data_IF_273359033055
#
_entry.id   IF_273359033055
#
_cell.length_a   1.000
_cell.length_b   1.000
_cell.length_c   1.000
_cell.angle_alpha   90.00
_cell.angle_beta   90.00
_cell.angle_gamma   90.00
#
_symmetry.space_group_name_H-M   'P 1'
#
loop_
_entity.id
_entity.type
_entity.pdbx_description
1 polymer ?
#
# COMPACT_ATOMS: atom_id res chain seq x y z
N UNK A 1 -3.61 8.40 -4.22
CA UNK A 1 -3.49 7.64 -3.22
C UNK A 1 -3.44 8.60 -1.89
N UNK A 2 -4.10 7.99 -0.87
CA UNK A 2 -4.50 8.56 0.58
C UNK A 2 -3.54 8.02 1.75
N UNK A 3 -2.42 9.07 1.91
CA UNK A 3 -2.07 9.50 3.54
C UNK A 3 -2.17 8.21 4.46
N UNK A 4 -1.11 7.29 4.71
CA UNK A 4 -0.89 6.14 5.57
C UNK A 4 -0.91 6.37 6.83
N UNK A 5 0.15 7.45 6.75
CA UNK A 5 0.58 8.50 8.19
C UNK A 5 -0.36 8.80 9.43
N UNK A 6 -1.40 9.61 8.58
CA UNK A 6 -2.45 10.42 10.03
C UNK A 6 -3.18 9.07 10.58
N UNK A 7 -2.60 7.66 10.28
CA UNK A 7 -3.65 6.72 10.55
C UNK A 7 -3.27 5.62 11.68
N UNK A 8 -2.21 6.05 12.20
CA UNK A 8 -2.31 5.17 13.53
C UNK A 8 -3.28 5.89 14.10
N UNK A 9 -3.72 4.81 14.79
CA UNK A 9 -4.87 5.53 15.91
C UNK A 9 -3.74 5.28 17.51
N UNK A 10 -3.49 6.60 17.54
CA UNK A 10 -2.46 6.38 18.91
C UNK A 10 -3.35 6.27 19.73
N UNK A 11 -2.27 5.33 20.41
CA UNK A 11 -2.89 4.71 21.90
C UNK A 11 -2.06 5.12 22.86
N UNK A 12 -2.22 4.98 24.53
CA UNK A 12 -0.90 4.83 25.64
C UNK A 12 -1.04 3.72 25.83
N UNK A 13 0.57 3.17 25.40
CA UNK A 13 0.84 1.96 26.93
C UNK A 13 1.21 2.33 28.37
N UNK A 14 0.15 2.38 28.91
CA UNK A 14 0.20 2.90 30.20
C UNK A 14 1.25 2.27 31.41
N UNK A 15 1.57 1.25 31.16
CA UNK A 15 2.56 0.40 31.78
C UNK A 15 3.86 0.36 31.42
N UNK A 16 4.37 0.76 30.06
CA UNK A 16 5.60 1.64 29.99
C UNK A 16 5.52 2.87 29.98
N UNK A 17 4.13 4.24 29.85
CA UNK A 17 4.32 5.33 29.54
C UNK A 17 4.78 5.81 27.81
N UNK A 18 4.33 4.60 27.07
CA UNK A 18 4.42 5.00 25.72
C UNK A 18 3.50 5.21 24.68
N UNK A 19 3.49 5.98 23.76
CA UNK A 19 3.19 5.90 22.72
C UNK A 19 2.89 5.01 21.47
N UNK A 20 2.02 4.30 21.79
CA UNK A 20 1.82 3.31 20.67
C UNK A 20 0.57 3.43 19.35
N UNK A 21 1.01 2.82 18.12
CA UNK A 21 0.45 3.09 16.77
C UNK A 21 -0.17 1.64 16.52
N UNK A 22 -1.23 1.87 15.83
CA UNK A 22 -1.66 0.45 15.48
C UNK A 22 -1.37 0.54 14.28
N UNK A 23 -0.95 -1.05 13.27
CA UNK A 23 -0.10 -1.63 12.09
C UNK A 23 -0.74 -0.65 11.01
N UNK A 24 -0.19 -0.64 10.26
CA UNK A 24 -0.50 -0.19 9.03
C UNK A 24 -0.75 -1.02 8.17
N UNK A 25 0.87 -1.99 8.15
CA UNK A 25 1.34 -3.46 7.66
C UNK A 25 2.20 -4.09 8.46
N UNK A 26 2.34 -5.55 7.75
CA UNK A 26 2.99 -6.67 8.81
C UNK A 26 4.24 -6.82 8.15
N UNK A 27 4.85 -5.88 6.96
CA UNK A 27 5.97 -6.42 6.17
C UNK A 27 7.27 -6.41 7.03
N UNK A 28 7.54 -4.88 7.96
CA UNK A 28 9.14 -5.05 8.21
C UNK A 28 8.69 -5.85 9.64
N UNK A 29 7.93 -6.39 10.33
CA UNK A 29 7.97 -7.31 11.01
C UNK A 29 8.15 -8.68 10.74
N UNK A 30 7.89 -9.40 8.82
CA UNK A 30 7.69 -10.25 8.58
C UNK A 30 9.43 -10.27 8.11
N UNK A 31 9.81 -9.79 7.19
CA UNK A 31 11.39 -9.65 7.03
C UNK A 31 12.01 -9.80 7.60
N UNK A 32 12.07 -9.29 9.05
CA UNK A 32 12.88 -9.38 10.36
C UNK A 32 12.94 -10.71 10.68
N UNK A 33 11.82 -11.83 10.58
CA UNK A 33 11.77 -12.99 10.89
C UNK A 33 12.48 -13.98 9.50
N UNK A 34 12.24 -13.23 8.16
CA UNK A 34 13.17 -13.80 6.69
C UNK A 34 14.85 -13.65 7.43
N UNK A 35 14.96 -12.60 8.10
CA UNK A 35 16.28 -12.40 8.47
C UNK A 35 16.65 -13.50 9.35
N UNK A 36 15.95 -13.57 10.70
CA UNK A 36 16.13 -14.34 11.42
C UNK A 36 16.23 -16.02 11.29
N UNK A 37 15.95 -16.25 9.86
CA UNK A 37 16.28 -17.91 9.20
C UNK A 37 14.91 -18.28 9.06
N UNK A 38 13.57 -18.08 9.29
CA UNK A 38 12.64 -18.11 8.59
C UNK A 38 12.06 -17.97 7.26
N UNK A 39 12.18 -19.38 6.59
CA UNK A 39 12.81 -19.74 5.17
C UNK A 39 11.25 -18.90 4.40
N UNK A 40 9.82 -18.89 5.03
CA UNK A 40 8.58 -19.08 4.56
C UNK A 40 7.87 -18.83 5.55
N UNK A 41 7.24 -17.25 5.75
CA UNK A 41 6.13 -16.51 6.94
C UNK A 41 5.38 -16.18 6.15
N UNK A 42 4.08 -16.08 6.82
CA UNK A 42 3.23 -15.24 6.32
C UNK A 42 2.01 -15.33 7.38
N UNK A 43 1.27 -13.83 7.55
CA UNK A 43 0.58 -13.21 8.11
C UNK A 43 -0.86 -13.03 7.71
N UNK A 44 -2.33 -13.84 8.46
CA UNK A 44 -3.30 -13.06 8.40
C UNK A 44 -4.19 -12.14 9.53
N UNK A 45 -4.18 -10.85 9.28
CA UNK A 45 -3.95 -9.81 10.39
C UNK A 45 -5.11 -8.29 9.83
N UNK A 46 -5.20 -7.76 11.06
CA UNK A 46 -6.09 -6.49 10.92
C UNK A 46 -5.18 -5.25 11.11
N UNK A 47 -5.21 -4.54 9.69
CA UNK A 47 -4.61 -3.48 9.65
C UNK A 47 -5.02 -2.25 9.31
N UNK A 48 -4.51 -0.70 10.07
CA UNK A 48 -5.65 0.20 9.78
C UNK A 48 -4.99 1.40 9.26
N UNK A 49 -5.88 1.88 8.46
CA UNK A 49 -5.20 3.12 7.75
C UNK A 49 -6.31 4.01 7.50
N UNK A 50 -6.18 5.41 7.74
CA UNK A 50 -6.96 6.53 7.48
C UNK A 50 -7.38 6.64 6.04
N UNK A 51 -7.80 6.08 5.16
CA UNK A 51 -8.30 6.20 4.10
C UNK A 51 -9.83 6.33 4.29
N UNK A 52 -10.61 6.88 3.26
CA UNK A 52 -11.73 7.79 3.27
C UNK A 52 -12.73 5.87 3.89
N UNK A 53 -13.94 6.30 4.04
CA UNK A 53 -15.03 5.35 3.84
C UNK A 53 -15.65 5.53 2.27
N UNK A 54 -15.71 4.33 1.73
CA UNK A 54 -16.22 4.17 0.32
C UNK A 54 -16.51 2.61 0.28
N UNK A 55 -17.09 1.76 -0.48
CA UNK A 55 -17.69 0.90 -1.02
C UNK A 55 -16.35 -0.87 -1.04
N UNK A 56 -15.30 -0.16 -1.24
CA UNK A 56 -13.76 -0.93 -1.31
C UNK A 56 -12.95 -0.68 -0.22
N UNK A 57 -13.01 0.66 1.06
CA UNK A 57 -12.48 1.14 1.54
C UNK A 57 -13.07 1.18 3.45
N UNK A 58 -12.37 0.92 4.42
CA UNK A 58 -12.66 0.50 5.67
C UNK A 58 -11.08 0.96 6.29
N UNK A 59 -11.30 1.87 7.51
CA UNK A 59 -10.50 1.87 8.41
C UNK A 59 -9.70 0.69 8.67
N UNK A 60 -9.93 -0.35 8.88
CA UNK A 60 -9.72 -1.78 9.01
C UNK A 60 -10.35 -2.16 8.45
N UNK A 61 -8.86 -3.21 7.71
CA UNK A 61 -9.11 -3.86 7.13
C UNK A 61 -8.31 -5.24 7.32
N UNK A 62 -8.74 -6.85 6.59
CA UNK A 62 -7.93 -7.67 6.89
C UNK A 62 -6.76 -8.03 5.56
N UNK A 63 -5.47 -7.94 5.94
CA UNK A 63 -4.23 -8.15 5.15
C UNK A 63 -4.04 -9.76 5.50
N UNK A 64 -3.16 -10.27 4.26
CA UNK A 64 -2.60 -11.56 4.10
C UNK A 64 -1.24 -11.18 3.80
N UNK A 65 -0.26 -11.07 4.49
CA UNK A 65 1.15 -10.67 3.95
C UNK A 65 1.88 -11.65 4.07
N UNK A 66 2.40 -11.99 3.18
CA UNK A 66 3.19 -13.16 3.13
C UNK A 66 5.12 -13.22 2.72
N UNK A 67 6.21 -13.75 3.30
CA UNK A 67 7.95 -13.66 2.39
C UNK A 67 8.47 -14.98 2.10
N UNK A 68 9.04 -14.95 1.17
CA UNK A 68 8.87 -16.33 0.90
C UNK A 68 11.11 -16.50 0.25
N UNK A 69 11.96 -16.53 1.36
CA UNK A 69 13.23 -16.79 0.80
C UNK A 69 13.01 -17.58 -0.44
N UNK A 70 14.51 -17.02 -1.16
CA UNK A 70 15.40 -17.87 -2.21
C UNK A 70 13.69 -17.61 -3.61
N UNK A 71 13.45 -16.83 -3.46
CA UNK A 71 12.80 -16.35 -4.73
C UNK A 71 12.05 -15.22 -4.91
N UNK A 72 11.63 -14.54 -6.02
CA UNK A 72 11.21 -13.32 -6.55
C UNK A 72 9.74 -12.95 -7.17
N UNK A 73 9.52 -11.34 -7.66
CA UNK A 73 8.17 -11.45 -7.99
C UNK A 73 7.69 -12.44 -8.51
N UNK A 74 8.34 -13.17 -9.95
CA UNK A 74 8.32 -14.03 -10.91
C UNK A 74 7.41 -15.62 -10.29
N UNK A 75 7.75 -15.83 -9.10
CA UNK A 75 7.89 -16.86 -7.94
C UNK A 75 6.20 -16.39 -7.48
N UNK A 76 6.26 -14.93 -7.27
CA UNK A 76 5.32 -14.60 -5.90
C UNK A 76 3.78 -14.33 -7.65
N UNK A 77 4.38 -13.92 -8.73
CA UNK A 77 2.87 -13.95 -9.63
C UNK A 77 2.49 -15.61 -9.82
N UNK A 78 3.28 -17.05 -10.00
CA UNK A 78 3.16 -17.94 -10.00
C UNK A 78 2.53 -18.54 -8.75
N UNK A 79 2.65 -17.95 -7.62
CA UNK A 79 1.99 -18.21 -6.46
C UNK A 79 0.58 -17.90 -6.02
N UNK A 80 0.32 -16.94 -6.65
CA UNK A 80 -0.85 -15.87 -7.00
C UNK A 80 -1.55 -16.45 -7.85
N UNK A 81 -1.33 -16.91 -9.15
CA UNK A 81 -2.20 -17.46 -10.11
C UNK A 81 -3.01 -19.00 -9.38
N UNK A 82 -1.61 -19.54 -9.20
CA UNK A 82 -2.37 -20.93 -8.46
C UNK A 82 -3.30 -21.04 -7.31
N UNK A 83 -2.69 -19.53 -6.18
CA UNK A 83 -4.01 -19.85 -5.04
C UNK A 83 -5.28 -18.86 -5.68
N UNK A 84 -5.52 -18.09 -6.43
CA UNK A 84 -6.55 -17.66 -7.15
C UNK A 84 -7.68 -18.58 -7.95
N UNK A 85 -6.69 -19.40 -8.70
CA UNK A 85 -7.58 -20.45 -8.84
C UNK A 85 -8.00 -21.26 -8.39
N UNK A 86 -6.95 -21.88 -7.26
CA UNK A 86 -7.44 -22.94 -6.07
C UNK A 86 -9.10 -22.47 -5.74
N UNK A 87 -8.63 -21.15 -4.83
CA UNK A 87 -9.91 -20.90 -4.03
C UNK A 87 -11.28 -20.58 -5.02
N UNK A 88 -11.25 -19.79 -6.31
CA UNK A 88 -12.64 -20.03 -7.01
C UNK A 88 -12.86 -21.44 -7.50
N UNK A 89 -12.21 -22.60 -7.58
CA UNK A 89 -12.64 -24.04 -7.54
C UNK A 89 -13.03 -24.38 -6.74
N UNK A 90 -12.42 -24.38 -5.00
CA UNK A 90 -12.72 -24.37 -3.98
C UNK A 90 -14.07 -23.79 -3.49
N UNK A 91 -14.63 -22.21 -3.72
CA UNK A 91 -15.12 -21.81 -3.04
C UNK A 91 -16.58 -21.87 -3.87
N UNK A 92 -16.51 -21.62 -5.31
CA UNK A 92 -17.41 -21.17 -6.41
C UNK A 92 -17.37 -22.29 -6.78
N UNK A 93 -16.87 -23.41 -6.94
CA UNK A 93 -16.89 -24.78 -7.90
C UNK A 93 -16.86 -24.39 -9.56
N UNK A 94 -15.90 -23.20 -9.61
CA UNK A 94 -15.15 -23.39 -11.17
C UNK A 94 -14.53 -21.88 -10.82
N UNK A 95 -13.38 -21.80 -11.54
CA UNK A 95 -12.35 -20.88 -12.23
C UNK A 95 -13.20 -20.00 -13.22
N UNK A 96 -14.38 -20.02 -13.44
CA UNK A 96 -14.80 -18.85 -14.25
C UNK A 96 -15.87 -18.44 -12.70
N UNK A 97 -15.48 -17.04 -12.40
CA UNK A 97 -16.64 -16.25 -11.73
C UNK A 97 -17.16 -15.50 -12.12
N UNK A 98 -18.63 -14.81 -11.78
CA UNK A 98 -19.05 -13.68 -11.71
C UNK A 98 -19.48 -12.80 -10.80
N UNK A 99 -18.81 -12.11 -10.90
CA UNK A 99 -18.87 -10.49 -10.01
C UNK A 99 -19.94 -9.62 -10.58
N UNK A 100 -20.97 -9.11 -10.50
CA UNK A 100 -21.54 -7.77 -10.42
C UNK A 100 -22.39 -8.05 -12.21
N UNK A 101 -22.20 -9.78 -12.24
CA UNK A 101 -23.20 -9.83 -14.01
C UNK A 101 -21.49 -9.95 -14.68
N UNK A 102 -20.58 -9.56 -14.39
CA UNK A 102 -19.44 -9.38 -15.43
C UNK A 102 -19.03 -10.92 -15.31
N UNK A 103 -18.02 -11.84 -15.99
CA UNK A 103 -17.89 -13.29 -16.02
C UNK A 103 -16.02 -12.60 -16.10
N UNK A 104 -15.20 -13.26 -14.59
CA UNK A 104 -14.04 -12.76 -14.69
C UNK A 104 -13.50 -14.89 -14.58
N UNK A 105 -12.67 -14.75 -15.56
CA UNK A 105 -11.67 -16.27 -15.98
C UNK A 105 -10.68 -16.43 -15.41
N UNK A 106 -10.37 -16.81 -14.18
CA UNK A 106 -9.29 -17.26 -13.42
C UNK A 106 -8.62 -18.40 -13.97
N UNK A 107 -9.11 -18.84 -14.47
CA UNK A 107 -8.51 -20.44 -15.37
C UNK A 107 -7.85 -20.87 -16.14
N UNK A 108 -7.53 -19.32 -16.60
CA UNK A 108 -6.43 -18.75 -18.06
C UNK A 108 -5.37 -18.06 -17.37
N UNK A 109 -4.41 -17.99 -17.83
CA UNK A 109 -2.90 -17.46 -17.51
C UNK A 109 -3.34 -16.04 -16.99
N UNK A 110 -3.14 -15.18 -16.28
CA UNK A 110 -3.30 -13.93 -15.96
C UNK A 110 -2.31 -13.31 -17.12
N UNK A 111 -3.08 -12.17 -17.48
CA UNK A 111 -2.12 -11.03 -18.14
C UNK A 111 -0.81 -10.29 -17.61
N UNK A 112 0.17 -10.08 -18.16
CA UNK A 112 0.94 -9.91 -17.57
C UNK A 112 1.48 -8.51 -18.76
N UNK A 113 1.54 -7.51 -17.53
CA UNK A 113 1.94 -5.87 -18.99
C UNK A 113 2.66 -5.20 -17.96
N UNK A 114 3.62 -4.11 -18.38
CA UNK A 114 4.27 -3.47 -17.75
C UNK A 114 3.19 -2.09 -17.56
N UNK A 115 3.39 -1.38 -16.80
CA UNK A 115 2.53 -0.27 -16.55
C UNK A 115 3.41 0.97 -17.31
N UNK A 116 4.03 1.16 -17.92
CA UNK A 116 4.50 2.18 -19.26
C UNK A 116 3.46 1.25 -20.45
N UNK A 117 3.53 -0.17 -20.93
CA UNK A 117 2.70 -0.45 -21.73
C UNK A 117 1.20 -0.35 -21.49
N UNK A 118 1.09 -0.44 -20.31
CA UNK A 118 -0.39 -0.20 -19.98
C UNK A 118 -1.08 1.03 -20.37
N UNK A 119 -0.29 2.58 -19.95
CA UNK A 119 0.13 3.71 -20.40
C UNK A 119 -0.83 4.15 -21.77
N UNK A 120 0.65 3.39 -22.68
CA UNK A 120 0.79 3.30 -23.75
C UNK A 120 -0.56 2.69 -24.87
N UNK A 121 -0.82 1.43 -24.24
CA UNK A 121 -1.94 0.85 -24.98
C UNK A 121 -3.27 1.83 -24.72
N UNK A 122 -3.39 2.43 -23.66
CA UNK A 122 -4.84 3.44 -23.45
C UNK A 122 -4.85 4.80 -23.53
N UNK A 123 -3.68 5.34 -23.60
CA UNK A 123 -3.82 7.03 -23.59
C UNK A 123 -2.77 7.04 -24.94
N UNK A 124 -1.92 6.35 -25.36
CA UNK A 124 -1.22 6.50 -26.62
C UNK A 124 0.28 6.89 -26.65
N UNK A 125 0.66 7.15 -25.09
CA UNK A 125 1.59 8.17 -24.73
C UNK A 125 2.61 6.83 -24.23
N UNK A 126 3.95 6.99 -24.71
CA UNK A 126 4.91 6.30 -24.07
C UNK A 126 6.30 6.84 -23.19
N UNK A 127 5.96 6.98 -22.26
CA UNK A 127 6.71 6.94 -20.98
C UNK A 127 8.22 6.72 -20.95
N UNK A 128 8.70 5.94 -21.90
CA UNK A 128 10.23 5.44 -22.00
C UNK A 128 10.84 6.62 -22.74
N UNK A 129 10.02 7.30 -23.72
CA UNK A 129 10.47 8.32 -24.31
C UNK A 129 10.64 9.68 -23.59
N UNK A 130 9.71 9.64 -23.08
CA UNK A 130 9.69 11.29 -22.01
C UNK A 130 10.90 11.07 -21.62
N UNK A 131 11.80 12.34 -21.46
CA UNK A 131 12.95 12.73 -21.26
C UNK A 131 13.37 13.19 -19.94
N UNK A 132 12.76 13.99 -19.06
CA UNK A 132 12.89 13.85 -18.26
C UNK A 132 10.98 14.50 -16.79
N UNK A 133 11.70 14.82 -15.40
CA UNK A 133 10.33 15.34 -14.74
C UNK A 133 9.49 16.64 -15.19
N UNK A 134 10.31 17.79 -15.97
CA UNK A 134 9.58 18.40 -16.56
C UNK A 134 8.61 18.12 -17.42
N UNK A 135 9.23 16.99 -18.61
CA UNK A 135 8.73 16.63 -19.41
C UNK A 135 7.28 15.82 -18.94
N UNK A 136 7.22 15.11 -18.11
CA UNK A 136 6.68 14.24 -17.71
C UNK A 136 5.19 15.48 -16.85
N UNK A 137 5.60 16.36 -15.95
CA UNK A 137 5.02 17.16 -15.68
C UNK A 137 3.92 18.10 -17.08
N UNK A 138 4.67 18.08 -17.82
CA UNK A 138 3.66 19.13 -18.88
C UNK A 138 3.22 18.45 -19.45
N UNK A 139 3.16 16.67 -19.75
CA UNK A 139 2.24 15.95 -20.40
C UNK A 139 0.82 15.88 -19.11
N UNK A 140 1.16 15.62 -17.84
CA UNK A 140 0.09 15.87 -16.99
C UNK A 140 -0.61 17.09 -17.27
N UNK A 141 -0.09 18.27 -17.24
CA UNK A 141 -0.85 19.15 -17.82
C UNK A 141 -2.18 19.15 -18.76
N UNK A 142 -1.07 18.77 -20.11
CA UNK A 142 -2.05 18.57 -21.09
C UNK A 142 -3.05 17.70 -20.90
N UNK A 143 -3.12 16.80 -20.13
CA UNK A 143 -4.16 15.52 -19.80
C UNK A 143 -4.86 16.30 -18.74
N UNK A 144 -5.13 17.29 -18.42
CA UNK A 144 -5.24 17.33 -17.17
C UNK A 144 -5.74 17.00 -15.61
N UNK A 145 -4.67 16.27 -15.36
CA UNK A 145 -3.78 15.29 -14.01
C UNK A 145 -3.24 16.25 -13.28
N UNK A 146 -4.17 16.09 -12.17
CA UNK A 146 -3.46 17.11 -11.09
C UNK A 146 -1.93 16.59 -10.52
N UNK A 147 -1.29 17.33 -9.68
CA UNK A 147 0.16 16.96 -9.66
C UNK A 147 0.74 18.23 -8.48
N UNK A 148 1.29 17.17 -7.89
CA UNK A 148 2.46 18.22 -6.71
C UNK A 148 3.72 18.67 -7.05
N UNK A 149 4.37 20.09 -6.78
CA UNK A 149 5.51 20.24 -7.21
C UNK A 149 6.54 19.21 -7.24
N UNK A 150 6.16 18.44 -6.06
CA UNK A 150 7.44 17.40 -5.52
C UNK A 150 7.49 16.11 -6.43
N UNK A 151 6.40 16.06 -7.19
CA UNK A 151 6.24 14.83 -8.22
C UNK A 151 7.14 14.73 -9.35
N UNK A 152 8.05 13.87 -9.64
CA UNK A 152 8.77 13.18 -10.59
C UNK A 152 8.24 12.69 -11.34
N UNK A 153 8.67 12.34 -12.43
CA UNK A 153 8.45 11.34 -13.64
C UNK A 153 7.86 10.11 -13.24
N UNK A 154 7.95 9.41 -12.25
CA UNK A 154 8.04 8.21 -11.67
C UNK A 154 6.36 8.54 -11.22
N UNK A 155 6.22 9.50 -10.45
CA UNK A 155 5.12 9.64 -9.74
C UNK A 155 3.52 10.27 -10.93
N UNK A 156 4.38 11.14 -11.65
CA UNK A 156 3.59 11.24 -13.05
C UNK A 156 3.13 10.02 -13.56
N UNK A 157 3.62 9.26 -13.57
CA UNK A 157 3.39 8.05 -14.51
C UNK A 157 2.44 6.95 -13.43
N UNK A 158 2.58 6.90 -12.52
CA UNK A 158 1.54 6.49 -11.18
C UNK A 158 0.15 7.29 -11.60
N UNK A 159 0.35 8.29 -11.60
CA UNK A 159 -1.14 9.19 -11.73
C UNK A 159 -1.63 8.87 -13.32
N UNK A 160 -0.91 8.66 -14.23
CA UNK A 160 -1.19 8.57 -15.64
C UNK A 160 -2.08 7.07 -15.79
N UNK A 161 -1.54 5.94 -14.24
CA UNK A 161 -2.15 4.55 -14.96
C UNK A 161 -3.21 4.73 -14.16
N UNK A 162 -3.47 5.49 -12.56
CA UNK A 162 -4.59 5.52 -11.87
C UNK A 162 -6.11 5.72 -13.05
N UNK A 163 -5.52 7.23 -13.21
CA UNK A 163 -6.50 7.88 -14.36
C UNK A 163 -7.19 6.97 -15.27
N UNK A 164 -6.23 6.39 -16.72
CA UNK A 164 -6.36 6.42 -17.39
C UNK A 164 -6.97 4.57 -17.85
N UNK A 165 -5.84 3.71 -16.65
CA UNK A 165 -5.40 2.33 -16.80
C UNK A 165 -6.22 1.47 -15.84
N UNK A 166 -6.50 1.64 -14.82
CA UNK A 166 -6.74 1.07 -13.94
C UNK A 166 -8.60 0.52 -14.28
N UNK A 167 -9.53 1.30 -14.78
CA UNK A 167 -10.47 1.23 -15.23
C UNK A 167 -11.11 0.84 -16.34
N UNK A 168 -9.88 0.20 -17.06
CA UNK A 168 -10.05 -0.69 -17.94
C UNK A 168 -9.52 -2.55 -17.54
N UNK A 169 -8.72 -2.56 -16.49
CA UNK A 169 -8.24 -3.66 -15.97
C UNK A 169 -9.22 -4.63 -15.00
N UNK A 170 -10.17 -5.39 -16.16
CA UNK A 170 -11.52 -6.26 -15.84
C UNK A 170 -11.38 -7.56 -15.48
N UNK A 171 -10.55 -7.85 -16.29
CA UNK A 171 -9.86 -9.44 -16.54
C UNK A 171 -8.10 -9.28 -15.66
N UNK A 172 -8.00 -10.58 -15.08
CA UNK A 172 -6.66 -10.99 -13.86
C UNK A 172 -5.52 -9.98 -15.14
N UNK A 173 -4.80 -9.55 -14.59
CA UNK A 173 -4.15 -8.51 -15.11
C UNK A 173 -2.76 -8.41 -13.99
N UNK A 174 -1.46 -8.92 -14.15
CA UNK A 174 -0.42 -8.53 -13.94
C UNK A 174 0.34 -6.93 -14.27
N UNK A 175 0.16 -6.22 -13.49
CA UNK A 175 0.84 -4.68 -14.18
C UNK A 175 2.31 -4.43 -13.05
N UNK A 176 3.20 -4.67 -13.98
CA UNK A 176 4.65 -4.68 -13.85
C UNK A 176 5.64 -3.84 -13.68
N UNK A 177 6.82 -3.70 -13.75
CA UNK A 177 7.73 -2.50 -13.81
C UNK A 177 7.40 -1.40 -12.91
N UNK A 178 6.88 -1.16 -12.27
CA UNK A 178 6.75 0.27 -11.27
C UNK A 178 8.04 0.93 -11.57
N UNK A 179 7.64 2.69 -11.41
CA UNK A 179 8.86 3.26 -11.08
C UNK A 179 9.21 3.25 -9.84
N UNK A 180 10.69 3.52 -9.51
CA UNK A 180 11.43 3.66 -8.15
C UNK A 180 11.11 4.54 -7.37
N UNK A 181 10.27 5.67 -7.69
CA UNK A 181 9.99 6.33 -7.00
C UNK A 181 9.17 6.27 -5.78
N UNK A 182 7.87 5.59 -6.51
CA UNK A 182 7.25 4.65 -5.47
C UNK A 182 7.35 3.67 -5.17
N UNK A 183 8.41 3.46 -4.97
CA UNK A 183 8.90 1.84 -4.66
C UNK A 183 9.75 1.61 -3.57
N UNK A 184 9.30 2.45 -2.39
CA UNK A 184 10.67 2.41 -1.37
C UNK A 184 11.54 1.01 -0.86
N UNK A 185 10.82 0.33 -0.70
CA UNK A 185 11.10 -1.30 0.17
C UNK A 185 11.09 -2.43 -1.73
N UNK A 186 11.28 -1.82 -2.25
CA UNK A 186 11.78 -3.09 -4.04
C UNK A 186 12.68 -3.17 -4.22
N UNK A 187 13.44 -4.00 -4.56
CA UNK A 187 14.73 -4.39 -5.70
C UNK A 187 14.31 -3.58 -6.89
N UNK A 188 15.82 -2.88 -7.71
CA UNK A 188 15.72 -2.62 -8.60
C UNK A 188 15.70 -3.35 -9.18
N UNK A 189 15.20 -3.34 -11.03
CA UNK A 189 15.43 -4.02 -12.05
C UNK A 189 16.74 -3.82 -12.25
N UNK A 190 17.52 -5.03 -12.96
CA UNK A 190 19.16 -4.95 -13.28
C UNK A 190 19.15 -4.97 -14.72
N UNK A 191 18.30 -4.53 -15.49
CA UNK A 191 18.00 -4.22 -16.93
C UNK A 191 17.46 -2.68 -17.23
N UNK A 192 17.02 -2.27 -16.12
CA UNK A 192 16.56 -0.74 -16.33
C UNK A 192 16.40 -0.46 -14.63
N UNK A 193 17.14 0.39 -14.11
CA UNK A 193 17.62 0.62 -12.54
C UNK A 193 16.13 1.90 -12.30
N UNK A 194 15.48 2.53 -13.36
CA UNK A 194 14.57 3.24 -13.04
C UNK A 194 13.10 2.64 -12.56
N UNK A 195 12.95 1.29 -13.03
CA UNK A 195 11.86 0.58 -12.41
C UNK A 195 12.56 -0.53 -11.50
N UNK A 196 11.61 -0.94 -10.92
CA UNK A 196 11.19 -2.17 -10.10
C UNK A 196 10.80 -3.63 -9.92
N UNK A 197 11.46 -4.22 -9.58
CA UNK A 197 10.84 -5.97 -9.89
C UNK A 197 9.62 -5.95 -8.78
N UNK A 198 8.54 -5.05 -9.24
CA UNK A 198 7.16 -5.17 -8.56
C UNK A 198 6.16 -5.52 -9.03
N UNK A 199 5.27 -5.94 -8.86
CA UNK A 199 3.76 -6.11 -9.69
C UNK A 199 2.62 -5.68 -8.76
N UNK A 200 1.26 -5.40 -9.47
CA UNK A 200 0.25 -4.82 -8.61
C UNK A 200 -0.80 -5.92 -9.70
N UNK A 201 -1.80 -7.08 -9.13
CA UNK A 201 -3.06 -7.65 -9.50
C UNK A 201 -4.14 -7.16 -9.59
N UNK A 202 -5.00 -6.84 -10.54
CA UNK A 202 -5.87 -5.79 -11.10
C UNK A 202 -6.77 -7.38 -11.66
N UNK A 203 -7.76 -6.84 -10.25
CA UNK A 203 -9.30 -7.68 -11.01
C UNK A 203 -10.44 -6.94 -10.98
N UNK A 204 -11.13 -7.07 -12.06
CA UNK A 204 -12.40 -5.98 -11.79
C UNK A 204 -12.32 -4.67 -11.13
N UNK A 205 -11.07 -3.67 -12.12
CA UNK A 205 -11.08 -2.08 -11.66
C UNK A 205 -10.15 -2.54 -10.48
N UNK A 206 -9.84 -3.36 -9.72
CA UNK A 206 -9.23 -3.73 -7.99
C UNK A 206 -8.12 -3.86 -7.98
N UNK A 207 -7.37 -3.14 -7.49
CA UNK A 207 -5.87 -4.18 -6.94
C UNK A 207 -6.22 -5.31 -5.40
N UNK A 208 -5.58 -6.45 -6.08
CA UNK A 208 -5.95 -6.90 -5.33
C UNK A 208 -5.13 -7.81 -4.63
N UNK A 209 -3.78 -7.23 -4.84
CA UNK A 209 -2.72 -8.10 -4.15
C UNK A 209 -1.74 -6.96 -4.86
N UNK A 210 -0.38 -6.51 -4.00
CA UNK A 210 0.69 -5.88 -4.30
C UNK A 210 2.08 -6.97 -3.77
N UNK A 211 3.14 -7.06 -5.04
CA UNK A 211 4.40 -8.03 -4.64
C UNK A 211 5.41 -7.44 -5.40
N UNK A 212 6.64 -7.75 -4.37
CA UNK A 212 8.04 -7.70 -5.16
C UNK A 212 9.12 -8.71 -4.73
N UNK A 213 10.09 -8.54 -4.95
CA UNK A 213 11.32 -8.86 -4.98
C UNK A 213 11.98 -7.53 -3.95
N UNK A 214 12.21 -8.75 -2.51
CA UNK A 214 12.76 -7.02 -1.55
C UNK A 214 13.89 -7.06 -2.12
N UNK A 215 14.19 -5.17 -1.56
CA UNK A 215 15.04 -4.65 -1.12
C UNK A 215 15.78 -5.50 0.13
N UNK A 216 16.90 -6.16 -0.37
CA UNK A 216 17.97 -7.03 0.53
C UNK A 216 19.44 -5.97 0.82
N UNK A 217 19.43 -5.14 0.01
CA UNK A 217 20.75 -4.24 0.21
C UNK A 217 20.86 -3.03 1.21
N UNK A 218 20.85 -3.32 2.19
CA UNK A 218 21.31 -2.16 3.56
C UNK A 218 21.82 -0.60 3.02
N UNK A 219 22.46 -0.62 2.04
CA UNK A 219 22.93 0.86 0.99
C UNK A 219 22.03 1.04 0.67
N UNK A 220 21.42 0.36 -0.26
CA UNK A 220 20.62 1.02 -1.39
C UNK A 220 19.06 1.29 -0.57
N UNK A 221 18.70 0.72 0.76
CA UNK A 221 17.41 0.66 1.62
C UNK A 221 17.66 2.19 2.33
N UNK A 222 18.76 2.39 2.64
CA UNK A 222 19.21 3.74 3.67
C UNK A 222 19.52 5.05 2.52
N UNK A 223 19.57 5.13 1.47
CA UNK A 223 19.29 5.93 0.67
C UNK A 223 17.94 6.10 0.06
N UNK A 224 16.79 4.71 0.04
CA UNK A 224 15.36 4.85 -0.60
C UNK A 224 14.98 5.65 1.26
N UNK A 225 15.02 5.12 2.11
CA UNK A 225 14.69 5.60 3.71
C UNK A 225 15.16 7.39 3.28
N UNK A 226 15.97 7.50 3.16
CA UNK A 226 16.55 9.09 2.82
C UNK A 226 15.83 10.25 2.30
N UNK A 227 15.71 9.63 1.15
CA UNK A 227 14.56 9.68 0.38
C UNK A 227 13.27 9.74 0.35
N UNK A 228 12.79 9.28 1.21
CA UNK A 228 11.23 9.44 1.65
C UNK A 228 10.80 10.59 2.78
N UNK A 229 12.14 10.09 4.00
CA UNK A 229 12.26 11.39 4.35
C UNK A 229 12.49 12.59 4.26
N UNK A 230 13.41 13.39 3.20
CA UNK A 230 13.20 14.21 2.55
C UNK A 230 11.98 14.79 2.15
N UNK A 231 10.99 13.48 1.08
CA UNK A 231 9.65 13.80 0.66
C UNK A 231 8.94 13.99 2.14
N UNK A 232 8.88 13.53 3.09
CA UNK A 232 8.03 13.43 3.68
C UNK A 232 8.61 15.65 5.10
N UNK A 233 9.58 15.62 4.60
CA UNK A 233 9.94 17.00 4.90
C UNK A 233 9.32 18.19 3.99
N UNK A 234 9.44 17.51 2.21
CA UNK A 234 8.25 18.46 1.64
C UNK A 234 6.82 18.24 1.38
N UNK A 235 6.77 18.04 2.65
CA UNK A 235 4.93 17.86 2.74
C UNK A 235 4.34 16.52 2.17
N UNK A 236 5.04 15.48 2.11
CA UNK A 236 4.65 14.42 1.91
C UNK A 236 3.93 13.81 3.55
N UNK A 237 2.68 13.44 3.66
CA UNK A 237 2.14 12.91 4.46
C UNK A 237 2.05 11.20 4.56
N UNK A 238 2.57 10.61 3.35
CA UNK A 238 2.37 9.17 3.18
C UNK A 238 3.99 8.87 2.74
N UNK A 239 4.84 9.49 3.24
CA UNK A 239 6.19 9.29 3.27
C UNK A 239 6.76 8.32 4.12
N UNK A 240 7.72 7.01 3.95
CA UNK A 240 7.81 6.57 5.59
C UNK A 240 9.03 7.16 6.04
N UNK A 241 9.06 7.03 7.24
CA UNK A 241 10.27 7.41 8.03
C UNK A 241 11.25 6.45 8.40
N UNK A 242 12.61 6.69 8.10
CA UNK A 242 13.76 5.71 8.32
C UNK A 242 13.68 5.17 10.02
N UNK A 243 13.42 3.87 9.46
CA UNK A 243 13.85 2.27 10.36
C UNK A 243 14.63 2.11 11.24
N UNK A 244 15.97 1.97 11.62
CA UNK A 244 17.01 1.84 12.04
C UNK A 244 17.12 0.57 12.35
N UNK A 245 16.46 0.08 13.12
CA UNK A 245 16.16 -1.00 13.40
C UNK A 245 15.96 -2.29 12.06
N UNK A 246 15.24 -1.80 11.61
CA UNK A 246 14.99 -3.10 10.44
C UNK A 246 16.57 -2.70 9.64
N UNK A 247 17.16 -1.45 8.96
CA UNK A 247 18.40 -1.67 8.63
C UNK A 247 19.14 -2.31 9.11
N UNK A 248 19.54 -2.28 10.62
CA UNK A 248 20.15 -2.96 11.39
C UNK A 248 19.90 -4.80 11.07
N UNK A 249 18.31 -4.86 11.04
CA UNK A 249 18.61 -6.38 10.38
C UNK A 249 18.68 -6.58 9.15
N UNK A 250 18.76 -5.83 8.28
CA UNK A 250 19.58 -5.66 6.66
C UNK A 250 20.52 -6.08 6.85
N UNK A 251 21.22 -5.57 7.29
CA UNK A 251 22.81 -5.43 7.98
C UNK A 251 23.63 -6.58 8.26
N UNK A 252 22.53 -7.52 9.17
CA UNK A 252 22.58 -8.92 9.65
C UNK A 252 23.08 -9.77 8.36
N UNK A 253 22.02 -9.43 7.19
CA UNK A 253 21.64 -10.23 6.26
C UNK A 253 20.12 -10.73 5.93
N UNK A 254 19.71 -10.30 4.92
CA UNK A 254 18.50 -10.85 4.25
C UNK A 254 18.67 -11.95 2.99
N UNK A 255 18.54 -13.19 2.69
CA UNK A 255 18.11 -14.01 1.35
C UNK A 255 17.36 -12.93 0.29
N UNK A 256 17.94 -13.26 -0.61
CA UNK A 256 16.59 -12.80 -1.88
C UNK A 256 15.31 -13.50 -1.35
N UNK A 257 14.84 -12.56 -1.36
CA UNK A 257 13.26 -12.74 -1.02
C UNK A 257 11.89 -12.30 -1.79
N UNK A 258 10.67 -13.19 -2.05
CA UNK A 258 9.86 -12.05 -2.80
C UNK A 258 8.79 -12.53 -1.91
N UNK A 259 8.08 -11.20 -1.49
CA UNK A 259 6.98 -10.86 -0.51
C UNK A 259 5.84 -10.58 -0.93
N UNK A 260 4.82 -10.80 -0.58
CA UNK A 260 3.58 -10.16 -1.42
C UNK A 260 2.40 -9.54 -0.17
N UNK A 261 1.36 -9.21 -0.43
CA UNK A 261 0.65 -8.08 0.89
C UNK A 261 -1.15 -8.43 -0.45
N UNK A 262 -1.86 -9.29 0.19
CA UNK A 262 -3.39 -9.65 -0.38
C UNK A 262 -4.46 -8.95 0.00
N UNK A 263 -5.35 -8.35 -0.16
CA UNK A 263 -6.33 -7.95 0.28
C UNK A 263 -7.39 -8.20 0.74
N UNK A 264 -7.29 -9.29 1.87
CA UNK A 264 -8.53 -10.66 1.87
C UNK A 264 -9.84 -10.11 1.91
N UNK A 265 -10.23 -9.09 2.29
CA UNK A 265 -11.74 -8.49 2.39
C UNK A 265 -11.86 -8.41 0.92
N UNK A 266 -11.21 -8.10 -0.66
CA UNK A 266 -11.79 -7.53 -1.98
C UNK A 266 -11.42 -8.85 -2.05
N UNK A 267 -10.78 -9.86 -1.79
CA UNK A 267 -10.81 -11.31 -2.36
C UNK A 267 -12.12 -12.01 -2.05
N UNK A 268 -12.36 -11.77 -0.76
CA UNK A 268 -13.88 -11.99 -0.42
C UNK A 268 -15.26 -11.61 -1.12
N UNK A 269 -14.98 -10.56 -1.22
CA UNK A 269 -16.06 -9.71 -1.91
C UNK A 269 -16.01 -10.06 -3.79
N UNK A 270 -14.80 -10.39 -4.14
CA UNK A 270 -14.76 -10.77 -5.33
C UNK A 270 -15.34 -12.25 -5.44
N UNK A 271 -15.19 -13.55 -4.43
CA UNK A 271 -15.51 -14.51 -4.68
C UNK A 271 -17.34 -14.88 -3.72
N UNK A 272 -17.74 -13.82 -3.71
CA UNK A 272 -19.17 -13.94 -2.49
C UNK A 272 -19.99 -13.05 -3.65
N UNK A 273 -19.75 -12.02 -4.79
CA UNK A 273 -20.28 -11.36 -5.75
C UNK A 273 -20.61 -10.24 -4.79
N UNK A 274 -19.99 -10.00 -3.51
CA UNK A 274 -20.72 -8.62 -2.73
C UNK A 274 -19.87 -7.47 -2.73
N UNK A 275 -20.65 -6.63 -3.15
CA UNK A 275 -20.94 -5.03 -3.69
C UNK A 275 -19.96 -4.11 -2.50
N UNK A 276 -19.77 -4.50 -1.53
CA UNK A 276 -18.89 -3.54 -0.36
C UNK A 276 -18.41 -4.19 0.28
N UNK A 277 -17.31 -3.61 0.61
CA UNK A 277 -16.31 -3.53 1.84
C UNK A 277 -17.09 -4.29 3.50
N UNK A 278 -18.54 -3.57 3.57
CA UNK A 278 -19.07 -3.78 4.99
C UNK A 278 -19.77 -5.09 4.42
N UNK A 279 -20.31 -5.56 3.59
CA UNK A 279 -20.84 -6.75 3.66
C UNK A 279 -19.99 -8.15 3.62
N UNK A 280 -18.70 -8.10 3.94
CA UNK A 280 -17.81 -8.62 4.15
C UNK A 280 -17.24 -8.61 5.69
N UNK A 281 -17.57 -7.41 6.27
CA UNK A 281 -16.97 -7.25 7.42
C UNK A 281 -18.21 -7.41 9.06
N UNK A 282 -17.82 -8.17 9.43
CA UNK A 282 -19.24 -8.44 10.51
C UNK A 282 -19.47 -7.06 11.62
N UNK A 283 -18.45 -6.33 11.81
CA UNK A 283 -18.72 -5.11 12.32
C UNK A 283 -17.51 -3.78 11.80
N UNK A 284 -18.64 -3.54 10.38
CA UNK A 284 -17.50 -2.54 9.96
C UNK A 284 -17.61 -1.38 10.32
N UNK A 285 -16.71 -0.46 9.93
CA UNK A 285 -16.57 0.63 10.97
C UNK A 285 -18.26 2.20 10.13
N UNK A 286 -19.28 2.42 10.52
CA UNK A 286 -20.01 3.23 10.21
C UNK A 286 -19.95 4.72 10.46
N UNK A 287 -20.57 5.16 9.53
CA UNK A 287 -21.12 6.69 10.31
C UNK A 287 -21.82 6.63 10.97
N UNK A 288 -21.49 7.55 12.27
CA UNK A 288 -22.69 7.88 13.20
C UNK A 288 -23.68 8.28 12.56
N UNK A 289 -25.06 7.63 13.16
CA UNK A 289 -26.65 8.12 12.71
C UNK A 289 -26.73 9.70 13.57
N UNK A 290 -26.51 10.02 14.47
CA UNK A 290 -26.71 11.30 14.99
C UNK A 290 -26.41 12.66 14.24
N UNK A 291 -25.48 12.08 13.04
CA UNK A 291 -25.22 13.40 12.58
C UNK A 291 -24.32 14.70 13.13
N UNK A 292 -23.29 14.10 14.10
CA UNK A 292 -23.08 14.99 15.49
C UNK A 292 -21.22 15.25 14.96
N UNK A 293 -20.60 16.00 13.67
CA UNK A 293 -19.45 16.27 13.79
C UNK A 293 -18.81 16.39 15.55
N UNK A 294 -18.07 15.62 15.69
CA UNK A 294 -17.23 15.78 16.91
C UNK A 294 -16.19 16.45 16.16
N UNK A 295 -15.69 17.11 15.05
CA UNK A 295 -14.50 17.67 14.84
C UNK A 295 -14.64 19.24 15.64
N UNK A 296 -15.73 20.25 16.95
CA UNK A 296 -15.69 21.00 17.44
C UNK A 296 -15.14 20.80 18.83
N UNK A 297 -15.21 19.60 19.40
CA UNK A 297 -14.84 19.86 20.72
C UNK A 297 -13.35 19.20 21.22
N UNK A 298 -12.58 19.01 20.98
CA UNK A 298 -10.94 18.60 20.49
C UNK A 298 -10.59 20.15 21.29
N UNK A 299 -10.97 21.46 20.46
CA UNK A 299 -9.95 22.78 20.46
C UNK A 299 -10.74 23.48 21.78
N UNK A 300 -11.41 23.28 22.70
CA UNK A 300 -12.42 24.18 23.27
C UNK A 300 -12.13 23.61 24.85
N UNK A 301 -11.44 22.60 25.06
CA UNK A 301 -10.56 21.85 26.31
C UNK A 301 -9.21 22.23 26.45
N UNK A 302 -8.60 23.55 26.01
CA UNK A 302 -7.08 23.94 26.20
C UNK A 302 -6.79 25.31 26.57
N UNK A 303 -8.26 25.72 27.28
CA UNK A 303 -8.16 26.98 28.15
C UNK A 303 -8.81 27.19 29.00
N UNK A 304 -8.82 26.11 30.38
CA UNK A 304 -8.77 26.99 31.83
C UNK A 304 -7.65 26.30 32.56
N UNK A 305 -6.98 26.06 32.84
CA UNK A 305 -5.66 25.98 33.93
C UNK A 305 -6.09 27.19 35.26
N UNK A 306 -6.75 26.55 36.33
CA UNK A 306 -6.95 27.41 37.29
C UNK A 306 -5.60 28.10 38.22
N UNK A 307 -5.43 29.24 38.17
CA UNK A 307 -4.74 30.18 38.90
C UNK A 307 -3.91 29.60 39.87
N UNK A 308 -3.19 29.05 40.23
CA UNK A 308 -2.51 29.22 41.95
C UNK A 308 -2.44 29.99 42.45
N UNK A 309 -2.95 30.79 43.08
CA UNK A 309 -3.05 31.88 44.00
C UNK A 309 -1.99 31.62 44.98
N UNK A 310 -0.61 31.55 45.00
CA UNK A 310 0.59 31.66 46.00
C UNK A 310 -0.09 33.06 46.66
N UNK A 311 -0.41 32.12 48.43
CA UNK A 311 -0.40 33.35 48.99
C UNK A 311 1.47 33.62 50.07
N UNK A 312 1.93 34.45 49.75
CA UNK A 312 2.83 34.75 50.41
C UNK A 312 2.49 35.10 51.93
N UNK A 313 2.59 33.97 53.18
CA UNK A 313 2.67 34.94 54.12
C UNK A 313 4.03 34.99 55.05
N UNK A 314 4.12 36.32 55.44
CA UNK A 314 5.55 36.43 55.82
C UNK A 314 5.17 36.73 57.70
N UNK A 315 6.62 36.67 58.07
CA UNK A 315 6.11 36.96 59.68
C UNK A 315 5.56 35.86 60.81
N UNK A 316 6.28 35.05 61.00
CA UNK A 316 7.10 35.51 62.56
C UNK A 316 8.08 33.88 63.27
#
# INVERSE_FOLDING_TARGET
>A
VRRQRQMCIRDSYNALNEDVKLRISLELYLKRLIVGGLERVYEIGRVFRNEGVDTRHNPEFTLMELYQAYTDYEGMMELTESMFRYLAEKVCGSTKISYNGIEIDLGKPFTRMTMNDAIKKYTGIDFDTVADDAAAKKLAEEHHIAYEERHKKGDIINLFFEEFCEKELIQPTFIMDHPIEISPLTKKKPSDPTKVERFELFINTWEMCNAYSELNDPVDQRERFAAQDANAAAGDDEAEHTDEDFLNALEIGMPPTGGIGYGIDRLVMLLTDSAAIRDVLLFPTMKSLDGVNKKNDVNNTASEAPEKNVKTESEK
#
